data_IF_552911136247
#
_entry.id   IF_552911136247
#
_cell.length_a   1.000
_cell.length_b   1.000
_cell.length_c   1.000
_cell.angle_alpha   90.00
_cell.angle_beta   90.00
_cell.angle_gamma   90.00
#
_symmetry.space_group_name_H-M   'P 1'
#
loop_
_entity.id
_entity.type
_entity.pdbx_description
1 polymer ?
#
# COMPACT_ATOMS: atom_id res chain seq x y z
N UNK A 1 -15.68 6.00 -25.32
CA UNK A 1 -13.94 5.91 -25.27
C UNK A 1 -13.35 5.45 -23.94
N UNK A 2 -12.28 4.80 -24.20
CA UNK A 2 -11.48 4.18 -22.60
C UNK A 2 -10.19 5.43 -22.44
N UNK A 3 -10.18 5.39 -21.52
CA UNK A 3 -8.80 6.63 -20.91
C UNK A 3 -7.96 5.53 -20.07
N UNK A 4 -6.94 5.52 -20.60
CA UNK A 4 -5.80 4.86 -19.83
C UNK A 4 -4.57 6.06 -19.47
N UNK A 5 -4.45 6.57 -18.31
CA UNK A 5 -4.49 6.16 -16.85
C UNK A 5 -5.23 7.06 -16.21
N UNK A 6 -5.76 6.42 -14.78
CA UNK A 6 -6.25 7.73 -13.88
C UNK A 6 -5.09 8.42 -13.43
N UNK A 7 -3.87 7.48 -13.27
CA UNK A 7 -2.72 8.66 -12.62
C UNK A 7 -1.65 9.66 -13.03
N UNK A 8 -2.14 9.35 -14.68
CA UNK A 8 -1.49 10.25 -15.52
C UNK A 8 -2.57 11.58 -15.54
N UNK A 9 -4.01 11.52 -14.83
CA UNK A 9 -5.00 12.70 -14.73
C UNK A 9 -4.25 13.33 -13.43
N UNK A 10 -4.78 14.75 -13.62
CA UNK A 10 -4.40 15.96 -12.59
C UNK A 10 -5.77 15.25 -11.32
N UNK A 11 -5.11 14.20 -10.61
CA UNK A 11 -6.51 13.95 -9.91
C UNK A 11 -6.38 14.61 -8.37
N UNK A 12 -5.23 15.07 -8.11
CA UNK A 12 -5.02 15.84 -7.16
C UNK A 12 -5.15 17.58 -7.15
N UNK A 13 -5.39 17.98 -8.28
CA UNK A 13 -5.97 19.00 -8.73
C UNK A 13 -4.99 20.21 -9.14
N UNK A 14 -3.86 20.03 -8.59
CA UNK A 14 -2.56 21.10 -8.72
C UNK A 14 -2.36 22.00 -9.97
N UNK A 15 -3.59 21.54 -11.04
CA UNK A 15 -3.35 22.04 -12.22
C UNK A 15 -4.54 22.65 -12.31
N UNK A 16 -5.89 23.03 -11.73
CA UNK A 16 -6.78 23.55 -11.92
C UNK A 16 -7.63 22.76 -10.97
N UNK A 17 -8.94 22.08 -11.62
CA UNK A 17 -10.25 21.11 -11.18
C UNK A 17 -9.83 19.68 -10.94
N UNK A 18 -9.83 18.81 -9.91
CA UNK A 18 -9.40 17.71 -9.90
C UNK A 18 -10.43 16.63 -10.93
N UNK A 19 -9.26 16.08 -11.79
CA UNK A 19 -9.34 14.92 -12.91
C UNK A 19 -10.28 15.69 -14.08
N UNK A 20 -9.33 16.86 -14.59
CA UNK A 20 -9.55 17.70 -15.56
C UNK A 20 -9.74 17.18 -16.42
N UNK A 21 -8.82 16.28 -17.05
CA UNK A 21 -8.69 15.58 -18.92
C UNK A 21 -10.28 14.31 -18.57
N UNK A 22 -10.53 13.84 -17.15
CA UNK A 22 -11.37 13.13 -17.29
C UNK A 22 -13.20 13.29 -17.91
N UNK A 23 -13.04 14.92 -16.92
CA UNK A 23 -14.30 15.78 -16.85
C UNK A 23 -14.39 16.37 -18.11
N UNK A 24 -13.47 16.62 -18.93
CA UNK A 24 -13.46 17.41 -20.48
C UNK A 24 -14.27 16.45 -21.27
N UNK A 25 -13.55 15.21 -20.66
CA UNK A 25 -14.00 14.25 -21.97
C UNK A 25 -15.37 13.80 -21.75
N UNK A 26 -15.47 13.92 -20.60
CA UNK A 26 -17.37 13.41 -20.04
C UNK A 26 -17.97 14.35 -20.66
N UNK A 27 -18.12 15.79 -20.36
CA UNK A 27 -18.63 17.18 -20.75
C UNK A 27 -18.57 16.77 -22.10
N UNK A 28 -17.62 16.74 -23.06
CA UNK A 28 -17.68 17.14 -24.52
C UNK A 28 -18.37 15.83 -25.62
N UNK A 29 -18.22 14.64 -24.69
CA UNK A 29 -19.27 13.73 -25.01
C UNK A 29 -20.55 13.41 -24.64
N UNK A 30 -21.04 14.36 -23.32
CA UNK A 30 -22.71 14.24 -22.92
C UNK A 30 -23.26 15.34 -23.62
N UNK A 31 -22.54 16.45 -24.54
CA UNK A 31 -22.92 17.52 -24.78
C UNK A 31 -23.33 18.63 -23.91
N UNK A 32 -22.08 18.66 -23.01
CA UNK A 32 -21.94 20.41 -22.77
C UNK A 32 -22.93 20.71 -21.38
N UNK A 33 -22.41 21.12 -20.34
CA UNK A 33 -22.97 21.11 -18.59
C UNK A 33 -23.63 19.87 -17.98
N UNK A 34 -22.81 18.97 -17.41
CA UNK A 34 -23.32 18.11 -16.82
C UNK A 34 -24.14 18.70 -15.42
N UNK A 35 -25.37 18.72 -15.72
CA UNK A 35 -26.50 19.11 -14.14
C UNK A 35 -25.57 18.48 -13.11
N UNK A 36 -25.04 18.81 -12.00
CA UNK A 36 -24.69 18.30 -11.23
C UNK A 36 -25.77 17.21 -10.31
N UNK A 37 -25.39 15.82 -10.94
CA UNK A 37 -26.14 14.77 -9.60
C UNK A 37 -26.94 15.43 -8.42
N UNK A 38 -28.05 15.44 -8.39
CA UNK A 38 -28.77 15.10 -6.96
C UNK A 38 -27.48 14.51 -5.86
N UNK A 39 -27.38 14.60 -4.58
CA UNK A 39 -26.21 14.19 -4.14
C UNK A 39 -26.87 13.17 -3.73
N UNK A 40 -26.44 11.76 -4.71
CA UNK A 40 -27.05 10.43 -4.32
C UNK A 40 -26.41 10.14 -3.21
N UNK A 41 -26.72 9.57 -2.05
CA UNK A 41 -25.68 8.72 -1.14
C UNK A 41 -24.38 8.43 -1.67
N UNK A 42 -23.00 8.67 -2.07
CA UNK A 42 -22.21 8.27 -2.11
C UNK A 42 -22.14 7.15 -1.78
N UNK A 43 -22.08 6.20 -2.81
CA UNK A 43 -21.75 4.24 -2.49
C UNK A 43 -20.02 4.62 -2.54
N UNK A 44 -19.59 5.40 -2.89
CA UNK A 44 -17.99 5.50 -3.12
C UNK A 44 -17.68 5.71 -1.98
N UNK A 45 -17.16 4.59 -1.43
CA UNK A 45 -15.90 4.42 0.32
C UNK A 45 -14.92 5.84 0.31
N UNK A 46 -15.78 6.81 0.94
CA UNK A 46 -15.10 7.90 1.60
C UNK A 46 -13.73 7.30 2.15
N UNK A 47 -12.68 7.93 1.46
CA UNK A 47 -11.42 7.81 2.02
C UNK A 47 -11.42 8.36 3.55
N UNK A 48 -11.94 9.60 3.26
CA UNK A 48 -11.54 10.19 4.27
C UNK A 48 -12.63 9.43 5.72
N UNK A 49 -13.68 8.44 5.61
CA UNK A 49 -14.13 7.51 6.33
C UNK A 49 -13.46 6.73 7.29
N UNK A 50 -12.86 6.48 8.82
CA UNK A 50 -12.47 6.07 9.59
C UNK A 50 -12.97 4.15 8.63
N UNK A 51 -11.62 3.98 8.47
CA UNK A 51 -12.13 1.93 7.49
C UNK A 51 -13.09 1.15 8.75
N UNK A 52 -14.09 0.48 8.75
CA UNK A 52 -14.76 -0.18 9.51
C UNK A 52 -13.97 -0.75 9.77
N UNK A 53 -13.08 -0.57 10.59
CA UNK A 53 -11.83 -1.93 10.48
C UNK A 53 -12.62 -2.89 11.97
N UNK A 54 -12.62 -4.11 11.04
CA UNK A 54 -13.06 -5.09 12.49
C UNK A 54 -11.29 -5.07 12.77
N UNK A 55 -12.01 -5.74 14.14
CA UNK A 55 -10.53 -5.46 14.84
C UNK A 55 -9.57 -5.86 14.49
N UNK A 56 -8.21 -5.70 14.18
CA UNK A 56 -7.50 -6.47 13.59
C UNK A 56 -6.76 -7.51 15.21
N UNK A 57 -6.35 -8.37 14.78
CA UNK A 57 -6.01 -9.41 15.59
C UNK A 57 -4.60 -8.97 16.20
N UNK A 58 -4.38 -9.35 17.55
CA UNK A 58 -3.18 -8.61 18.39
C UNK A 58 -2.11 -9.17 17.91
N UNK A 59 -1.12 -8.49 17.70
CA UNK A 59 0.38 -8.87 17.18
C UNK A 59 0.86 -10.39 17.84
N UNK A 60 1.34 -10.91 17.39
CA UNK A 60 2.46 -12.21 17.31
C UNK A 60 3.41 -12.01 16.91
N UNK A 61 4.20 -12.47 17.07
CA UNK A 61 5.80 -12.79 17.55
C UNK A 61 5.90 -12.76 16.09
N UNK A 62 5.59 -12.96 14.66
CA UNK A 62 5.73 -13.11 13.78
C UNK A 62 5.12 -11.37 12.82
N UNK A 63 3.51 -11.13 13.36
CA UNK A 63 3.06 -10.71 12.26
C UNK A 63 2.57 -9.55 13.55
N UNK A 64 3.14 -8.18 13.50
CA UNK A 64 2.67 -6.61 14.04
C UNK A 64 1.78 -6.17 13.20
N UNK A 65 1.28 -6.52 11.78
CA UNK A 65 0.11 -5.72 11.08
C UNK A 65 0.18 -6.76 9.48
N UNK A 66 -1.10 -6.45 8.93
CA UNK A 66 -1.27 -7.22 7.60
C UNK A 66 -0.33 -6.59 6.48
N UNK A 67 0.33 -7.58 5.97
CA UNK A 67 0.99 -7.36 4.79
C UNK A 67 2.58 -7.61 5.24
N UNK A 68 3.75 -7.19 4.84
CA UNK A 68 5.27 -7.40 4.95
C UNK A 68 5.51 -6.98 6.04
N UNK A 69 6.37 -7.86 6.91
CA UNK A 69 6.84 -7.53 8.89
C UNK A 69 8.01 -8.17 8.63
N UNK A 70 8.99 -7.84 9.04
CA UNK A 70 10.57 -8.33 8.98
C UNK A 70 10.61 -9.39 10.08
N UNK A 71 11.87 -10.21 9.86
CA UNK A 71 12.04 -11.48 10.83
C UNK A 71 12.97 -10.78 12.05
N UNK A 72 12.75 -10.78 12.64
CA UNK A 72 13.27 -10.05 14.31
C UNK A 72 14.93 -11.06 14.05
N UNK A 73 14.78 -11.70 13.93
CA UNK A 73 15.64 -12.99 14.23
C UNK A 73 17.53 -13.16 12.55
N UNK A 74 16.58 -13.28 11.51
CA UNK A 74 17.06 -13.47 10.31
C UNK A 74 16.76 -12.53 9.03
N UNK A 75 17.08 -11.72 9.00
CA UNK A 75 16.98 -10.88 7.68
C UNK A 75 17.04 -11.31 6.35
N UNK A 76 17.27 -12.25 6.40
CA UNK A 76 17.02 -12.99 5.13
C UNK A 76 15.71 -13.65 4.55
N UNK A 77 15.23 -13.39 5.61
CA UNK A 77 13.30 -13.97 5.60
C UNK A 77 12.70 -13.02 6.25
N UNK A 78 11.58 -12.44 5.81
CA UNK A 78 10.49 -11.60 5.79
C UNK A 78 8.91 -12.83 5.98
N UNK A 79 8.07 -12.02 7.04
CA UNK A 79 6.80 -12.53 7.11
C UNK A 79 5.65 -12.07 6.34
N UNK A 80 5.10 -12.20 5.26
CA UNK A 80 3.84 -11.78 4.60
C UNK A 80 2.44 -12.37 5.70
N UNK A 81 2.35 -11.42 6.45
CA UNK A 81 1.51 -11.59 7.16
C UNK A 81 -0.55 -11.25 6.73
N UNK A 82 -1.35 -12.75 6.52
CA UNK A 82 -2.71 -12.15 5.64
C UNK A 82 -3.78 -12.56 7.24
N UNK A 83 -4.93 -11.80 7.33
CA UNK A 83 -5.76 -11.94 8.11
C UNK A 83 -6.53 -13.04 7.86
N UNK A 84 -6.79 -13.86 8.62
CA UNK A 84 -7.60 -15.19 8.43
C UNK A 84 -9.01 -14.84 8.62
N UNK A 85 -9.82 -15.79 7.96
CA UNK A 85 -11.28 -15.69 8.51
C UNK A 85 -11.85 -15.72 9.85
N UNK A 86 -11.50 -16.60 10.85
CA UNK A 86 -11.63 -16.06 12.49
C UNK A 86 -10.39 -15.56 13.54
N UNK A 87 -10.04 -14.16 12.37
CA UNK A 87 -9.21 -12.81 12.54
C UNK A 87 -8.00 -13.62 13.65
N UNK A 88 -7.31 -14.15 13.32
CA UNK A 88 -5.79 -14.53 13.35
C UNK A 88 -5.04 -14.23 12.85
N UNK A 89 -3.70 -14.08 12.83
CA UNK A 89 -2.78 -14.20 11.32
C UNK A 89 -2.13 -15.21 10.95
N UNK A 90 -2.40 -15.35 9.66
CA UNK A 90 -1.35 -16.48 8.85
C UNK A 90 0.03 -15.43 8.54
N UNK A 91 0.89 -16.00 8.93
CA UNK A 91 2.55 -15.69 8.66
C UNK A 91 3.13 -16.70 7.78
N UNK A 92 3.48 -16.24 6.27
CA UNK A 92 3.91 -16.70 5.28
C UNK A 92 5.38 -16.45 5.24
N UNK A 93 6.57 -17.49 5.94
CA UNK A 93 7.66 -17.09 5.81
C UNK A 93 8.65 -16.86 3.89
N UNK A 94 9.04 -15.57 3.47
CA UNK A 94 9.39 -16.02 2.12
C UNK A 94 11.31 -15.47 2.54
N UNK A 95 11.77 -16.01 1.31
CA UNK A 95 13.34 -15.91 1.82
C UNK A 95 13.32 -14.83 0.50
N UNK A 96 14.29 -13.67 1.07
CA UNK A 96 15.14 -12.99 0.00
C UNK A 96 15.44 -13.70 -1.07
N UNK A 97 15.98 -12.97 -2.40
CA UNK A 97 17.23 -13.50 -3.11
C UNK A 97 18.57 -13.49 -2.82
N UNK A 98 18.91 -14.56 -3.14
CA UNK A 98 20.51 -14.36 -2.61
C UNK A 98 21.23 -13.25 -2.78
N UNK A 99 21.98 -13.08 -1.60
CA UNK A 99 22.68 -11.21 -1.89
C UNK A 99 21.95 -10.31 -1.41
N UNK A 100 21.24 -10.83 -0.88
CA UNK A 100 19.90 -9.05 -0.74
C UNK A 100 19.35 -9.65 1.04
N UNK A 101 18.92 -8.72 1.53
CA UNK A 101 18.68 -8.43 3.12
C UNK A 101 17.27 -7.82 3.41
N UNK A 102 16.24 -8.38 4.23
CA UNK A 102 14.82 -7.20 4.23
C UNK A 102 15.16 -5.87 5.00
N UNK A 103 14.97 -5.09 4.34
CA UNK A 103 14.64 -3.75 4.44
C UNK A 103 13.08 -3.69 4.90
N UNK A 104 13.06 -3.32 6.46
CA UNK A 104 11.76 -3.23 7.12
C UNK A 104 11.83 -1.65 6.89
N UNK A 105 12.21 -0.12 6.48
CA UNK A 105 12.04 0.85 5.90
C UNK A 105 11.53 1.21 4.59
N UNK A 106 11.97 0.11 3.81
CA UNK A 106 11.34 0.00 2.32
C UNK A 106 10.05 -0.92 2.21
N UNK A 107 10.18 -1.87 2.77
CA UNK A 107 9.62 -3.15 2.56
C UNK A 107 9.83 -4.28 1.73
N UNK A 108 10.89 -4.09 1.28
CA UNK A 108 11.71 -5.05 0.02
C UNK A 108 12.89 -5.54 0.90
N UNK A 109 13.53 -6.42 -0.25
CA UNK A 109 14.61 -7.16 -0.25
C UNK A 109 15.64 -6.65 -1.13
N UNK A 110 16.74 -5.87 -0.14
CA UNK A 110 17.61 -4.88 -0.63
C UNK A 110 18.78 -5.45 -0.58
N UNK A 111 20.41 -5.05 -1.29
CA UNK A 111 21.41 -5.34 -1.14
C UNK A 111 21.95 -4.88 0.31
N UNK A 112 22.67 -6.06 0.12
CA UNK A 112 23.03 -6.23 1.95
C UNK A 112 23.84 -5.06 2.32
N UNK A 113 24.62 -4.76 1.25
CA UNK A 113 25.62 -3.09 1.52
C UNK A 113 24.62 -2.04 2.18
N UNK A 114 23.41 -2.11 1.40
CA UNK A 114 22.51 -1.03 1.44
C UNK A 114 21.58 -0.92 2.81
N UNK A 115 21.03 -2.42 3.17
CA UNK A 115 20.81 -2.85 4.26
C UNK A 115 21.66 -2.61 5.63
N UNK A 116 22.78 -2.62 5.44
CA UNK A 116 23.45 -2.46 7.02
C UNK A 116 24.10 -0.94 7.32
N UNK A 117 24.15 -0.06 5.84
CA UNK A 117 24.44 1.12 5.87
C UNK A 117 22.93 2.02 6.69
N UNK A 118 22.32 1.54 6.57
CA UNK A 118 20.89 2.08 7.14
C UNK A 118 21.15 2.47 8.77
N UNK A 119 21.53 1.81 9.28
CA UNK A 119 22.49 2.16 10.92
C UNK A 119 21.41 1.24 12.00
N UNK A 120 22.19 1.38 13.04
CA UNK A 120 22.25 0.23 14.46
C UNK A 120 20.73 -0.49 14.66
N UNK A 121 19.95 -1.35 14.27
CA UNK A 121 18.88 -2.37 14.41
C UNK A 121 18.40 -2.86 13.22
N UNK A 122 18.58 -2.47 12.24
CA UNK A 122 18.27 -3.20 10.94
C UNK A 122 18.59 -4.35 10.64
N UNK A 123 18.84 -5.78 11.04
CA UNK A 123 20.03 -6.38 10.61
C UNK A 123 20.81 -7.16 11.51
N UNK A 124 20.61 -7.07 12.84
CA UNK A 124 21.51 -7.12 13.95
C UNK A 124 22.91 -8.50 13.29
N UNK A 125 22.22 -9.08 12.92
CA UNK A 125 23.01 -10.27 13.31
C UNK A 125 23.66 -10.98 12.17
N UNK A 126 23.33 -10.45 10.79
CA UNK A 126 23.07 -10.46 9.35
C UNK A 126 23.93 -10.09 8.55
N UNK A 127 24.44 -8.55 9.35
CA UNK A 127 25.70 -7.48 9.03
C UNK A 127 27.12 -7.97 9.03
N UNK A 128 28.04 -7.67 8.17
CA UNK A 128 29.24 -8.17 8.55
C UNK A 128 29.91 -7.12 9.26
#
# INVERSE_FOLDING_TARGET
MMVWSIETDDFHGICGRPFDLIKTLRETFTGGDIPTPPTLPTTTIDPSAPPTTAPLPPPDDNCSRPGINADPENCHHYYLCTVSVDNTYSAQEELCAAGTLFNPNASICDWEDAVCAIGSGICKNDCP
#
